data_IF_678597485132
#
_entry.id   IF_678597485132
#
_cell.length_a   1.000
_cell.length_b   1.000
_cell.length_c   1.000
_cell.angle_alpha   90.00
_cell.angle_beta   90.00
_cell.angle_gamma   90.00
#
_symmetry.space_group_name_H-M   'P 1'
#
loop_
_entity.id
_entity.type
_entity.pdbx_description
1 polymer ?
#
# COMPACT_ATOMS: atom_id res chain seq x y z
N UNK A 1 -3.46 -28.74 -10.84
CA UNK A 1 -2.11 -28.28 -9.57
C UNK A 1 -3.54 -28.49 -8.16
N UNK A 2 -4.82 -27.55 -8.39
CA UNK A 2 -5.45 -26.90 -7.34
C UNK A 2 -6.21 -28.73 -6.85
N UNK A 3 -6.64 -29.62 -7.71
CA UNK A 3 -7.29 -30.52 -7.61
C UNK A 3 -6.01 -31.69 -6.46
N UNK A 4 -4.96 -31.17 -7.24
CA UNK A 4 -3.76 -32.46 -6.29
C UNK A 4 -3.68 -31.56 -4.99
N UNK A 5 -3.22 -30.69 -4.92
CA UNK A 5 -3.20 -29.72 -3.66
C UNK A 5 -4.50 -30.11 -2.22
N UNK A 6 -5.44 -29.86 -2.82
CA UNK A 6 -6.83 -30.26 -2.27
C UNK A 6 -6.72 -31.23 -1.98
N UNK A 7 -6.18 -32.56 -2.01
CA UNK A 7 -5.73 -33.66 -1.64
C UNK A 7 -5.31 -34.02 -0.27
N UNK A 8 -4.09 -32.72 -0.21
CA UNK A 8 -3.00 -32.69 1.12
C UNK A 8 -3.47 -31.76 1.44
N UNK A 9 -4.33 -30.84 1.28
CA UNK A 9 -4.85 -29.92 2.52
C UNK A 9 -5.34 -30.47 3.92
N UNK A 10 -5.39 -29.40 4.95
CA UNK A 10 -5.96 -29.45 5.57
C UNK A 10 -7.69 -29.06 5.24
N UNK A 11 -8.96 -30.18 6.44
CA UNK A 11 -10.02 -30.07 5.96
C UNK A 11 -10.80 -28.93 6.04
N UNK A 12 -10.50 -28.07 7.08
CA UNK A 12 -11.10 -26.74 6.72
C UNK A 12 -10.35 -26.27 5.42
N UNK A 13 -10.22 -26.10 4.64
CA UNK A 13 -9.24 -25.82 3.76
C UNK A 13 -9.50 -26.36 1.91
N UNK A 14 -9.37 -27.41 2.36
CA UNK A 14 -10.20 -27.99 1.06
C UNK A 14 -10.95 -27.64 0.39
N UNK A 15 -11.99 -26.86 0.60
CA UNK A 15 -13.37 -26.40 0.25
C UNK A 15 -12.66 -24.91 -0.50
N UNK A 16 -11.62 -23.88 -0.22
CA UNK A 16 -10.84 -22.85 -0.83
C UNK A 16 -10.85 -23.52 -2.21
N UNK A 17 -9.97 -24.55 -2.54
CA UNK A 17 -9.75 -25.16 -3.73
C UNK A 17 -10.38 -25.47 -4.59
N UNK A 18 -11.40 -25.47 -4.31
CA UNK A 18 -12.39 -25.57 -5.64
C UNK A 18 -12.32 -24.06 -6.69
N UNK A 19 -12.05 -23.60 -5.79
CA UNK A 19 -11.52 -21.90 -6.84
C UNK A 19 -10.33 -22.14 -7.50
N UNK A 20 -10.07 -21.71 -9.09
CA UNK A 20 -9.30 -21.92 -9.67
C UNK A 20 -7.74 -20.98 -9.37
N UNK A 21 -8.23 -19.93 -8.83
CA UNK A 21 -7.54 -19.09 -8.48
C UNK A 21 -6.97 -18.61 -7.05
N UNK A 22 -7.56 -19.89 -6.32
CA UNK A 22 -6.68 -19.80 -4.72
C UNK A 22 -5.70 -20.51 -5.26
N UNK A 23 -4.89 -20.08 -4.49
CA UNK A 23 -3.08 -20.12 -4.06
C UNK A 23 -2.60 -19.55 -5.62
N UNK A 24 -2.99 -19.16 -6.06
CA UNK A 24 -2.41 -18.26 -7.61
C UNK A 24 -1.87 -17.04 -6.90
N UNK A 25 -0.95 -16.50 -6.83
CA UNK A 25 -0.22 -15.42 -6.52
C UNK A 25 0.38 -14.54 -7.50
N UNK A 26 0.50 -13.68 -7.82
CA UNK A 26 0.87 -12.44 -8.65
C UNK A 26 1.82 -11.64 -7.98
N UNK A 27 3.20 -11.63 -8.41
CA UNK A 27 4.06 -11.43 -7.65
C UNK A 27 5.36 -9.95 -7.98
N UNK A 28 5.26 -8.74 -7.89
CA UNK A 28 6.73 -7.84 -8.94
C UNK A 28 7.61 -8.92 -8.45
N UNK A 29 8.66 -8.97 -9.24
CA UNK A 29 10.13 -9.18 -9.55
C UNK A 29 10.93 -9.27 -8.22
N UNK A 30 10.73 -8.01 -8.22
CA UNK A 30 11.64 -7.35 -6.80
C UNK A 30 11.05 -7.59 -5.18
N UNK A 31 10.02 -8.10 -5.35
CA UNK A 31 9.07 -8.73 -4.29
C UNK A 31 9.09 -10.20 -3.93
N UNK A 32 9.79 -10.96 -4.79
CA UNK A 32 10.32 -12.21 -4.73
C UNK A 32 11.86 -12.71 -4.40
N UNK A 33 12.34 -11.87 -4.86
CA UNK A 33 13.98 -11.68 -4.48
C UNK A 33 14.45 -12.43 -3.00
N UNK A 34 13.54 -12.36 -2.01
CA UNK A 34 13.61 -12.85 -0.56
C UNK A 34 13.46 -14.63 -0.66
N UNK A 35 12.28 -14.83 -1.64
CA UNK A 35 12.22 -16.62 -1.34
C UNK A 35 13.09 -17.16 -1.93
N UNK A 36 12.67 -18.53 -0.95
CA UNK A 36 13.90 -19.53 -1.29
C UNK A 36 13.53 -19.88 -2.74
N UNK A 37 12.78 -19.77 -3.43
CA UNK A 37 12.41 -19.89 -5.06
C UNK A 37 12.62 -19.18 -6.06
N UNK A 38 13.26 -18.22 -5.52
CA UNK A 38 13.32 -16.90 -6.36
C UNK A 38 13.96 -17.34 -7.45
N UNK A 39 15.06 -17.33 -7.07
CA UNK A 39 15.48 -17.90 -9.04
C UNK A 39 15.17 -19.06 -9.81
N UNK A 40 14.64 -19.94 -9.20
CA UNK A 40 13.78 -20.88 -10.02
C UNK A 40 12.63 -19.93 -10.66
N UNK A 41 11.85 -18.78 -9.89
CA UNK A 41 10.53 -18.45 -10.45
C UNK A 41 11.01 -17.46 -11.41
N UNK A 42 12.43 -16.35 -11.15
CA UNK A 42 12.62 -15.56 -12.19
C UNK A 42 13.85 -15.78 -13.51
N UNK A 43 13.69 -16.83 -13.25
CA UNK A 43 14.48 -17.78 -14.52
C UNK A 43 13.89 -17.47 -15.93
N UNK A 44 14.67 -17.01 -16.78
CA UNK A 44 13.87 -16.90 -18.50
C UNK A 44 13.29 -17.79 -19.17
N UNK A 45 13.50 -18.90 -18.74
CA UNK A 45 13.80 -19.90 -19.66
C UNK A 45 12.05 -21.06 -18.72
N UNK A 46 11.92 -20.19 -17.86
CA UNK A 46 10.26 -20.85 -17.00
C UNK A 46 9.25 -20.45 -18.80
N UNK A 47 8.66 -21.95 -18.85
CA UNK A 47 7.38 -21.45 -19.36
C UNK A 47 6.17 -21.85 -18.39
N UNK A 48 4.54 -21.22 -19.05
CA UNK A 48 3.40 -21.63 -18.47
C UNK A 48 3.41 -23.50 -18.13
N UNK A 49 3.05 -23.60 -16.66
CA UNK A 49 3.04 -24.98 -16.49
C UNK A 49 4.02 -25.78 -16.19
N UNK A 50 5.25 -24.75 -16.16
CA UNK A 50 6.09 -25.58 -15.38
C UNK A 50 6.37 -25.84 -13.67
N UNK A 51 6.52 -27.08 -13.66
CA UNK A 51 6.50 -27.57 -11.98
C UNK A 51 7.77 -27.79 -11.58
N UNK A 52 7.89 -27.02 -10.14
CA UNK A 52 9.12 -27.66 -9.36
C UNK A 52 8.97 -27.71 -8.00
N UNK A 53 9.70 -28.76 -7.13
CA UNK A 53 9.80 -28.37 -5.69
C UNK A 53 10.88 -27.94 -5.23
N UNK A 54 10.81 -26.94 -4.32
CA UNK A 54 12.06 -25.85 -3.47
C UNK A 54 12.08 -26.30 -2.14
N UNK A 55 13.55 -26.90 -2.09
CA UNK A 55 13.11 -27.20 0.20
C UNK A 55 13.87 -26.04 0.64
N UNK A 56 13.21 -25.26 1.34
CA UNK A 56 13.04 -24.12 2.42
C UNK A 56 13.15 -24.61 3.73
N UNK A 57 13.84 -23.39 4.32
CA UNK A 57 13.85 -24.02 6.18
C UNK A 57 12.84 -24.42 7.22
N UNK A 58 11.76 -23.89 6.18
CA UNK A 58 10.38 -24.54 7.26
C UNK A 58 9.73 -26.28 6.48
N UNK A 59 10.45 -26.20 5.16
CA UNK A 59 9.86 -27.14 4.56
C UNK A 59 9.73 -27.17 3.15
N UNK A 60 9.04 -27.78 1.97
CA UNK A 60 9.09 -27.90 1.08
C UNK A 60 7.78 -26.90 -0.12
N UNK A 61 8.03 -26.49 -0.62
CA UNK A 61 7.09 -25.74 -1.91
C UNK A 61 7.41 -26.44 -2.96
N UNK A 62 5.93 -26.72 -3.69
CA UNK A 62 5.48 -26.76 -5.05
C UNK A 62 5.08 -26.11 -5.79
N UNK A 63 5.91 -25.38 -6.55
CA UNK A 63 5.19 -24.52 -7.00
C UNK A 63 4.67 -24.53 -8.86
N UNK A 64 3.94 -24.46 -9.74
CA UNK A 64 3.68 -24.11 -10.63
C UNK A 64 3.67 -22.64 -11.56
N UNK A 65 4.26 -22.51 -12.54
CA UNK A 65 4.67 -21.18 -13.26
C UNK A 65 3.39 -20.71 -13.79
N UNK A 66 2.65 -20.04 -14.26
CA UNK A 66 2.06 -19.51 -14.85
C UNK A 66 2.17 -18.71 -15.88
N UNK A 67 3.38 -17.45 -16.07
CA UNK A 67 3.35 -16.50 -16.61
C UNK A 67 4.51 -15.62 -15.91
N UNK A 68 4.94 -14.39 -17.16
CA UNK A 68 5.57 -13.44 -16.73
C UNK A 68 5.28 -12.45 -17.74
N UNK A 69 4.80 -11.07 -17.12
CA UNK A 69 4.62 -10.17 -17.92
C UNK A 69 4.85 -8.87 -17.67
N UNK A 70 5.08 -7.83 -18.37
CA UNK A 70 5.51 -6.48 -17.72
C UNK A 70 4.32 -5.93 -17.68
N UNK A 71 4.22 -5.39 -16.29
CA UNK A 71 2.96 -5.04 -15.65
C UNK A 71 2.89 -3.31 -16.01
N UNK A 72 2.37 -3.24 -17.48
CA UNK A 72 2.17 -2.18 -17.59
C UNK A 72 1.54 -1.22 -16.42
N UNK A 73 0.46 -1.81 -15.99
CA UNK A 73 -0.10 -0.80 -14.56
C UNK A 73 0.85 -0.38 -13.51
N UNK A 74 1.78 -1.16 -13.30
CA UNK A 74 2.88 -0.68 -12.00
C UNK A 74 4.02 0.39 -13.21
N UNK A 75 4.10 0.43 -14.16
CA UNK A 75 4.52 1.70 -14.61
C UNK A 75 4.20 3.23 -14.00
N UNK A 76 3.10 3.81 -13.88
CA UNK A 76 2.50 4.42 -12.93
C UNK A 76 3.22 5.01 -11.41
N UNK A 77 4.21 5.63 -11.30
CA UNK A 77 4.43 6.07 -10.23
C UNK A 77 4.21 6.98 -10.35
N UNK A 78 3.54 7.92 -8.72
CA UNK A 78 3.20 9.40 -9.03
C UNK A 78 4.12 9.65 -8.34
N UNK A 79 5.00 11.03 -8.06
CA UNK A 79 5.34 11.72 -7.56
C UNK A 79 5.15 12.69 -7.09
N UNK A 80 4.36 12.77 -5.71
CA UNK A 80 3.40 13.75 -4.96
C UNK A 80 4.02 14.62 -3.57
N UNK A 81 3.30 15.31 -2.93
CA UNK A 81 3.65 16.26 -1.79
C UNK A 81 2.24 16.11 -1.00
N UNK A 82 2.34 15.73 0.17
CA UNK A 82 1.29 16.03 1.04
C UNK A 82 1.49 16.53 2.31
N UNK A 83 0.55 16.60 3.09
CA UNK A 83 0.41 17.02 4.03
C UNK A 83 -0.86 16.73 5.48
N UNK A 84 -0.32 15.82 6.66
CA UNK A 84 -1.60 15.35 6.93
C UNK A 84 -1.73 16.03 8.54
N UNK A 85 -3.00 16.08 8.53
CA UNK A 85 -3.41 16.90 9.66
C UNK A 85 -4.31 15.70 10.18
N UNK A 86 -4.17 15.14 11.50
CA UNK A 86 -4.74 14.19 11.86
C UNK A 86 -5.84 14.83 13.03
N UNK A 87 -7.05 14.21 12.97
CA UNK A 87 -8.15 14.45 14.19
C UNK A 87 -7.24 14.24 15.19
N UNK A 88 -8.04 14.88 16.40
CA UNK A 88 -7.16 14.86 17.63
C UNK A 88 -8.12 13.57 18.43
N UNK A 89 -7.60 13.00 19.21
CA UNK A 89 -8.16 11.35 19.68
C UNK A 89 -8.57 12.07 21.45
N UNK A 90 -9.53 11.22 21.99
CA UNK A 90 -9.85 11.26 23.44
C UNK A 90 -8.86 10.61 24.14
N UNK A 91 -8.80 11.20 25.15
CA UNK A 91 -7.37 10.50 26.35
C UNK A 91 -7.68 9.20 26.48
N UNK A 92 -6.45 8.29 26.39
CA UNK A 92 -6.43 6.86 26.21
C UNK A 92 -6.82 6.28 27.82
N UNK A 93 -7.85 5.43 27.31
CA UNK A 93 -8.74 4.80 28.54
C UNK A 93 -8.16 3.38 28.74
N UNK A 94 -7.66 3.07 30.36
CA UNK A 94 -7.22 2.16 30.30
C UNK A 94 -8.45 0.97 31.48
N UNK A 95 -8.42 0.01 30.43
CA UNK A 95 -9.48 -0.78 30.27
C UNK A 95 -9.50 -2.10 31.62
N UNK A 96 -10.59 -2.72 32.19
CA UNK A 96 -10.84 -3.73 33.45
C UNK A 96 -9.83 -4.78 33.27
N UNK A 97 -9.21 -5.02 32.18
CA UNK A 97 -8.51 -6.21 31.85
C UNK A 97 -6.81 -5.83 31.89
N UNK A 98 -6.24 -4.52 31.48
CA UNK A 98 -5.34 -3.88 32.05
C UNK A 98 -4.96 -3.27 30.65
N UNK A 99 -5.46 -3.68 29.31
CA UNK A 99 -5.75 -3.19 28.01
C UNK A 99 -5.60 -1.49 27.47
N UNK A 100 -5.26 -0.88 27.34
CA UNK A 100 -5.55 0.92 26.69
C UNK A 100 -6.16 0.92 25.79
N UNK A 101 -7.35 1.36 25.86
CA UNK A 101 -7.83 2.04 24.32
C UNK A 101 -7.96 3.04 24.19
N UNK A 102 -7.56 3.95 23.15
CA UNK A 102 -7.44 5.33 22.53
C UNK A 102 -8.87 5.61 22.05
N UNK A 103 -9.86 6.59 22.17
CA UNK A 103 -11.16 6.56 21.42
C UNK A 103 -10.95 6.98 20.31
N UNK A 104 -11.90 6.13 18.91
CA UNK A 104 -11.73 6.90 17.99
C UNK A 104 -12.19 8.86 17.69
N UNK A 105 -11.53 9.19 17.06
CA UNK A 105 -11.96 10.91 16.80
C UNK A 105 -13.28 10.83 16.83
N UNK A 106 -13.99 12.27 17.39
CA UNK A 106 -15.66 12.75 17.02
C UNK A 106 -15.87 13.00 15.93
N UNK A 107 -16.50 13.18 15.47
CA UNK A 107 -17.31 14.00 13.80
C UNK A 107 -16.89 15.48 14.10
N UNK A 108 -17.13 15.83 15.48
CA UNK A 108 -16.67 17.54 15.79
C UNK A 108 -14.66 17.37 15.24
N UNK A 109 -14.32 16.71 16.17
CA UNK A 109 -12.66 16.37 15.92
C UNK A 109 -12.30 15.97 14.64
N UNK A 110 -12.83 15.69 13.64
CA UNK A 110 -12.65 15.47 12.32
C UNK A 110 -12.90 16.42 11.32
N UNK A 111 -14.37 17.37 11.81
CA UNK A 111 -14.51 18.35 11.04
C UNK A 111 -13.22 19.61 11.75
N UNK A 112 -12.87 19.76 12.58
CA UNK A 112 -11.68 20.48 12.51
C UNK A 112 -10.67 20.37 11.90
N UNK A 113 -10.17 18.60 12.09
CA UNK A 113 -9.13 18.81 11.19
C UNK A 113 -9.19 19.10 10.13
N UNK A 114 -10.20 18.35 9.21
CA UNK A 114 -10.57 18.99 7.86
C UNK A 114 -10.78 20.79 7.66
N UNK A 115 -11.04 21.38 8.30
CA UNK A 115 -10.82 22.93 8.54
C UNK A 115 -9.47 23.65 8.49
N UNK A 116 -9.15 22.37 9.45
CA UNK A 116 -6.89 23.08 9.54
C UNK A 116 -6.14 22.57 7.94
N UNK A 117 -6.90 21.52 7.07
CA UNK A 117 -6.19 21.51 6.17
C UNK A 117 -6.67 22.03 5.02
N UNK A 118 -7.89 22.49 5.36
CA UNK A 118 -8.68 22.89 4.12
C UNK A 118 -7.71 24.76 4.18
N UNK A 119 -7.66 25.39 5.32
CA UNK A 119 -7.04 26.56 5.80
C UNK A 119 -5.16 26.63 5.35
N UNK A 120 -4.79 25.24 4.97
CA UNK A 120 -3.49 25.33 4.63
C UNK A 120 -3.64 25.18 3.51
N UNK A 121 -4.80 24.47 2.20
CA UNK A 121 -4.86 24.33 1.12
C UNK A 121 -4.94 26.07 0.65
N UNK A 122 -6.00 26.70 1.27
CA UNK A 122 -6.45 28.20 1.27
C UNK A 122 -4.90 29.05 0.94
N UNK A 123 -4.25 28.91 2.07
CA UNK A 123 -2.61 29.34 2.25
C UNK A 123 -1.98 29.23 1.06
N UNK A 124 -1.37 28.10 0.83
CA UNK A 124 -1.21 27.11 -0.77
C UNK A 124 -1.26 27.90 -2.01
N UNK A 125 -3.40 28.17 -2.24
CA UNK A 125 -3.48 28.85 -3.03
C UNK A 125 -3.19 30.03 -3.52
N UNK A 126 -3.43 30.60 -2.26
CA UNK A 126 -2.92 32.52 -2.05
C UNK A 126 -1.60 32.81 -2.42
N UNK A 127 -1.04 31.69 -2.21
CA UNK A 127 0.63 31.68 -2.72
C UNK A 127 1.30 31.28 -3.47
N UNK A 128 2.64 31.27 -3.95
CA UNK A 128 2.84 31.08 -4.99
C UNK A 128 2.46 29.42 -5.86
N UNK A 129 2.12 28.80 -4.90
CA UNK A 129 1.84 27.50 -5.67
C UNK A 129 2.54 27.00 -6.47
N UNK A 130 3.75 26.73 -5.83
CA UNK A 130 4.95 25.99 -6.24
C UNK A 130 5.23 24.48 -5.30
N UNK A 131 6.03 23.73 -6.28
CA UNK A 131 6.42 22.46 -5.34
C UNK A 131 7.62 23.17 -4.17
N UNK A 132 8.21 24.05 -3.95
CA UNK A 132 8.68 24.21 -2.63
C UNK A 132 8.35 24.96 -2.14
N UNK A 133 7.14 25.88 -2.61
CA UNK A 133 5.93 26.33 -1.69
C UNK A 133 5.29 25.46 -0.60
N UNK A 134 5.10 24.48 -1.37
CA UNK A 134 4.53 23.09 -0.76
C UNK A 134 5.09 22.27 0.50
N UNK A 135 5.88 22.22 -0.19
CA UNK A 135 6.93 21.82 0.72
C UNK A 135 6.86 22.48 1.82
N UNK A 136 7.51 23.63 1.67
CA UNK A 136 7.48 24.16 3.28
C UNK A 136 6.32 24.18 3.97
N UNK A 137 5.02 24.36 3.62
CA UNK A 137 4.35 23.91 4.48
C UNK A 137 3.69 22.87 4.80
N UNK A 138 4.54 21.43 3.93
CA UNK A 138 4.45 20.65 4.56
C UNK A 138 5.53 20.30 6.02
N UNK A 139 6.59 20.83 5.56
CA UNK A 139 7.65 21.07 7.06
C UNK A 139 6.88 21.66 8.01
N UNK A 140 6.14 22.79 8.02
CA UNK A 140 5.39 23.97 8.80
C UNK A 140 4.86 22.97 9.75
N UNK A 141 3.07 21.87 8.62
CA UNK A 141 2.44 22.11 9.56
C UNK A 141 2.16 20.15 9.57
N UNK A 142 2.44 19.29 8.40
CA UNK A 142 2.58 17.94 7.79
C UNK A 142 2.98 17.48 9.68
N UNK A 143 1.66 16.74 10.30
CA UNK A 143 1.70 15.77 11.31
C UNK A 143 2.02 14.33 10.37
N UNK A 144 2.58 13.97 9.52
CA UNK A 144 3.46 12.88 9.29
C UNK A 144 5.31 12.58 9.48
N UNK A 145 5.19 11.86 10.32
CA UNK A 145 6.50 11.72 10.88
C UNK A 145 7.47 11.35 9.52
N UNK A 146 6.99 10.40 8.47
CA UNK A 146 7.42 9.74 7.12
C UNK A 146 8.03 10.63 6.41
N UNK A 147 7.34 12.01 6.18
CA UNK A 147 7.84 12.64 5.17
C UNK A 147 7.82 14.37 5.35
N UNK A 148 7.44 14.40 7.07
CA UNK A 148 7.10 16.29 6.79
C UNK A 148 8.65 16.48 6.86
N UNK A 149 9.78 16.07 7.40
CA UNK A 149 11.39 16.50 7.00
C UNK A 149 11.97 16.59 5.76
N UNK A 150 11.25 16.02 4.39
CA UNK A 150 11.32 16.09 2.80
C UNK A 150 10.44 16.88 2.14
N UNK A 151 9.19 17.92 3.09
CA UNK A 151 8.31 18.10 2.60
C UNK A 151 7.59 17.74 1.61
N UNK A 152 7.13 16.76 2.66
CA UNK A 152 5.95 15.89 2.52
C UNK A 152 6.00 15.27 1.27
N UNK A 153 7.08 15.18 0.73
CA UNK A 153 7.14 13.99 -0.73
C UNK A 153 7.36 12.44 -0.58
N UNK A 154 6.35 12.29 -1.02
CA UNK A 154 6.44 10.61 -1.44
C UNK A 154 6.40 10.26 -3.23
N UNK A 155 6.95 8.94 -3.42
CA UNK A 155 7.00 8.16 -4.86
C UNK A 155 5.45 7.19 -4.63
N UNK A 156 4.40 6.83 -5.47
CA UNK A 156 3.37 6.25 -4.82
C UNK A 156 3.20 5.91 -6.04
N UNK A 157 3.11 4.32 -5.85
CA UNK A 157 3.24 3.13 -6.94
C UNK A 157 2.12 2.28 -6.88
N UNK A 158 1.41 0.64 -7.49
CA UNK A 158 0.51 0.38 -7.12
C UNK A 158 0.54 -0.69 -5.50
N UNK A 159 1.98 -0.94 -5.30
CA UNK A 159 2.61 -1.49 -4.56
C UNK A 159 2.87 -0.68 -2.92
N UNK A 160 2.73 0.30 -3.05
CA UNK A 160 2.91 1.51 -1.97
C UNK A 160 1.90 0.87 -1.36
N UNK A 161 2.13 1.02 0.29
CA UNK A 161 1.17 0.49 1.39
C UNK A 161 0.47 1.75 1.92
N UNK A 162 -0.43 2.46 1.15
CA UNK A 162 -1.29 3.30 1.52
C UNK A 162 -2.81 3.50 1.52
N UNK A 163 -3.84 3.92 2.22
CA UNK A 163 -5.34 3.71 1.97
C UNK A 163 -5.67 3.74 0.49
N UNK A 164 -6.98 3.02 -0.19
CA UNK A 164 -7.05 3.23 -1.29
C UNK A 164 -7.66 4.49 -1.99
N UNK A 165 -8.15 5.48 -0.74
CA UNK A 165 -8.68 6.62 -1.63
C UNK A 165 -7.35 7.53 -1.62
N UNK A 166 -6.15 7.39 -0.99
CA UNK A 166 -5.37 8.27 -1.16
C UNK A 166 -4.62 7.78 -2.46
N UNK A 167 -4.46 6.33 -2.40
CA UNK A 167 -3.87 5.68 -3.60
C UNK A 167 -4.26 5.64 -4.97
N UNK A 168 -5.49 6.18 -4.87
CA UNK A 168 -6.77 6.44 -5.78
C UNK A 168 -6.71 7.19 -6.76
N UNK A 169 -6.44 8.18 -5.73
CA UNK A 169 -6.20 9.64 -6.39
C UNK A 169 -5.17 10.33 -6.86
N UNK A 170 -3.35 9.39 -6.13
CA UNK A 170 -2.36 9.44 -6.92
C UNK A 170 -2.21 8.72 -8.09
N UNK A 171 -2.62 8.08 -8.17
CA UNK A 171 -2.68 7.51 -9.40
C UNK A 171 -3.56 7.69 -10.70
N UNK A 172 -4.46 8.18 -10.25
CA UNK A 172 -5.71 8.18 -11.52
C UNK A 172 -4.98 8.98 -12.82
N UNK A 173 -4.98 8.29 -14.08
CA UNK A 173 -4.69 8.66 -15.03
C UNK A 173 -4.57 10.16 -15.45
N UNK A 174 -5.50 10.54 -15.33
CA UNK A 174 -6.43 12.11 -15.34
C UNK A 174 -5.81 13.25 -14.62
N UNK A 175 -4.95 12.52 -13.81
CA UNK A 175 -4.24 14.18 -12.67
C UNK A 175 -2.64 14.28 -13.27
N UNK A 176 -2.81 15.64 -13.25
CA UNK A 176 -1.70 16.81 -14.13
C UNK A 176 -0.79 17.31 -12.65
N UNK A 177 0.18 17.12 -12.96
CA UNK A 177 1.49 18.13 -12.16
C UNK A 177 0.70 19.49 -12.03
N UNK A 178 0.73 19.39 -10.30
CA UNK A 178 0.07 20.73 -9.81
C UNK A 178 -1.40 20.31 -9.54
N UNK A 179 -2.28 19.57 -10.01
CA UNK A 179 -2.97 19.46 -9.24
C UNK A 179 -3.14 19.11 -7.55
N UNK A 180 -4.54 19.19 -7.18
CA UNK A 180 -4.50 19.57 -5.47
C UNK A 180 -6.25 18.46 -4.74
N UNK A 181 -6.13 17.87 -4.24
CA UNK A 181 -7.02 17.51 -3.51
C UNK A 181 -6.88 17.00 -1.75
N UNK A 182 -7.91 17.52 -1.46
CA UNK A 182 -8.17 16.90 0.34
C UNK A 182 -8.97 15.50 -0.02
N UNK A 183 -8.18 14.50 0.96
CA UNK A 183 -9.13 13.06 1.42
C UNK A 183 -9.34 12.71 2.44
#
# INVERSE_FOLDING_TARGET
FNAAAKDYAAEDAKANYDDPDYNRQTRLGSAVASYDYAEWLTDSARKDGDVTVVESSSGYYVLQFHGRWLDDTTHYSADIRHILVMAETGEPVQNEDGTTTTPEPTEEQYAAAKAKIESIQAEFEAGDRTADSFAKLAETYSEDPGSNTNGGFYKVTQSTSFFADFKNWCLDEGRQSGDLGVI
#
